data_IF_874389152331
#
_entry.id   IF_874389152331
#
_cell.length_a   1.000
_cell.length_b   1.000
_cell.length_c   1.000
_cell.angle_alpha   90.00
_cell.angle_beta   90.00
_cell.angle_gamma   90.00
#
_symmetry.space_group_name_H-M   'P 1'
#
loop_
_entity.id
_entity.type
_entity.pdbx_description
1 polymer ?
#
# COMPACT_ATOMS: atom_id res chain seq x y z
N UNK A 1 1.71 -17.30 4.55
CA UNK A 1 3.22 -16.93 3.87
C UNK A 1 4.07 -16.90 4.54
N UNK A 2 4.81 -17.47 5.61
CA UNK A 2 5.99 -17.49 6.28
C UNK A 2 6.24 -19.62 6.28
N UNK A 3 4.77 -20.47 6.36
CA UNK A 3 5.38 -21.91 5.92
C UNK A 3 6.17 -22.30 5.14
N UNK A 4 5.64 -22.04 3.79
CA UNK A 4 6.74 -22.45 2.60
C UNK A 4 8.04 -22.05 3.01
N UNK A 5 8.57 -20.84 3.35
CA UNK A 5 9.81 -20.70 3.08
C UNK A 5 10.36 -21.26 4.45
N UNK A 6 10.04 -21.36 5.66
CA UNK A 6 10.31 -22.13 6.78
C UNK A 6 10.67 -23.63 6.05
N UNK A 7 9.75 -24.25 5.67
CA UNK A 7 9.69 -25.82 5.08
C UNK A 7 11.01 -26.28 4.36
N UNK A 8 11.05 -25.01 3.19
CA UNK A 8 12.49 -24.85 2.38
C UNK A 8 13.51 -24.65 3.20
N UNK A 9 13.40 -23.84 3.87
CA UNK A 9 14.91 -23.92 4.91
C UNK A 9 15.04 -24.82 5.78
N UNK A 10 14.21 -25.87 6.57
CA UNK A 10 14.42 -26.96 6.74
C UNK A 10 14.71 -27.97 6.19
N UNK A 11 14.26 -28.07 5.32
CA UNK A 11 14.61 -29.11 4.06
C UNK A 11 16.03 -28.65 3.51
N UNK A 12 16.34 -27.32 3.75
CA UNK A 12 17.81 -27.31 3.27
C UNK A 12 19.36 -27.74 4.10
N UNK A 13 18.34 -27.52 5.52
CA UNK A 13 19.37 -28.01 6.43
C UNK A 13 19.22 -29.91 6.73
N UNK A 14 18.32 -30.05 6.50
CA UNK A 14 18.10 -32.03 7.11
C UNK A 14 18.48 -33.38 5.69
N UNK A 15 18.90 -32.30 4.38
CA UNK A 15 18.99 -33.02 3.39
C UNK A 15 20.58 -33.21 3.47
N UNK A 16 20.94 -34.19 4.39
CA UNK A 16 22.37 -34.71 4.16
C UNK A 16 23.08 -35.75 3.10
N UNK A 17 23.61 -35.76 2.25
CA UNK A 17 24.70 -34.97 2.31
C UNK A 17 24.50 -33.33 1.75
N UNK A 18 25.34 -32.36 1.86
CA UNK A 18 24.93 -31.30 1.22
C UNK A 18 25.86 -31.52 -0.50
N UNK A 19 24.69 -31.18 -1.42
CA UNK A 19 24.94 -31.78 -2.89
C UNK A 19 24.33 -31.00 -3.31
N UNK A 20 24.36 -30.96 -4.94
CA UNK A 20 23.19 -30.73 -5.82
C UNK A 20 21.93 -30.03 -5.40
N UNK A 21 21.28 -30.27 -4.59
CA UNK A 21 19.93 -30.39 -4.14
C UNK A 21 19.58 -29.30 -2.82
N UNK A 22 20.79 -28.89 -2.62
CA UNK A 22 20.15 -27.93 -1.61
C UNK A 22 20.25 -26.34 -1.98
N UNK A 23 20.90 -26.22 -3.29
CA UNK A 23 20.76 -24.90 -4.38
C UNK A 23 19.62 -24.63 -4.79
N UNK A 24 18.83 -26.14 -5.17
CA UNK A 24 17.70 -25.62 -5.14
C UNK A 24 16.43 -25.73 -4.52
N UNK A 25 16.57 -26.54 -3.20
CA UNK A 25 16.06 -25.66 -1.69
C UNK A 25 15.99 -23.67 -1.43
N UNK A 26 17.62 -23.35 -1.53
CA UNK A 26 18.40 -22.45 -1.29
C UNK A 26 17.39 -21.21 -2.48
N UNK A 27 17.00 -21.68 -3.10
CA UNK A 27 16.53 -20.56 -4.77
C UNK A 27 15.33 -20.90 -4.73
N UNK A 28 14.70 -21.93 -4.72
CA UNK A 28 13.28 -21.95 -3.93
C UNK A 28 13.08 -21.06 -2.29
N UNK A 29 13.48 -20.86 -1.83
CA UNK A 29 13.15 -20.28 -0.50
C UNK A 29 13.22 -18.62 -0.83
N UNK A 30 13.95 -18.25 -1.65
CA UNK A 30 14.24 -17.19 -2.25
C UNK A 30 13.07 -16.63 -3.03
N UNK A 31 13.35 -16.98 -4.07
CA UNK A 31 12.16 -16.84 -5.01
C UNK A 31 10.50 -17.20 -5.01
N UNK A 32 10.17 -17.95 -4.44
CA UNK A 32 8.63 -18.72 -4.26
C UNK A 32 8.18 -17.52 -3.80
N UNK A 33 8.06 -16.84 -2.43
CA UNK A 33 7.65 -15.83 -2.28
C UNK A 33 7.60 -14.71 -3.34
N UNK A 34 8.81 -13.95 -3.47
CA UNK A 34 8.37 -13.41 -4.64
C UNK A 34 7.07 -13.29 -5.88
N UNK A 35 7.14 -14.72 -6.31
CA UNK A 35 6.47 -15.44 -7.44
C UNK A 35 4.77 -15.15 -6.24
N UNK A 36 4.34 -15.59 -5.15
CA UNK A 36 3.59 -15.21 -4.39
C UNK A 36 2.81 -13.48 -4.95
N UNK A 37 3.93 -12.57 -4.26
CA UNK A 37 3.61 -11.35 -4.28
C UNK A 37 3.09 -11.01 -6.03
N UNK A 38 3.96 -11.30 -7.07
CA UNK A 38 3.38 -10.84 -8.52
C UNK A 38 1.99 -11.85 -8.92
N UNK A 39 1.80 -12.78 -8.28
CA UNK A 39 0.75 -13.79 -8.62
C UNK A 39 -0.88 -13.01 -8.14
N UNK A 40 -0.33 -12.47 -6.77
CA UNK A 40 -1.36 -11.76 -6.08
C UNK A 40 -1.43 -10.55 -6.80
N UNK A 41 -0.68 -9.40 -6.87
CA UNK A 41 -1.11 -8.25 -7.74
C UNK A 41 -1.57 -8.40 -9.20
N UNK A 42 -1.15 -9.45 -9.79
CA UNK A 42 -1.48 -9.61 -11.19
C UNK A 42 -2.77 -10.25 -11.49
N UNK A 43 -2.89 -11.16 -10.33
CA UNK A 43 -4.53 -12.05 -10.48
C UNK A 43 -5.75 -11.04 -9.97
N UNK A 44 -4.99 -10.11 -9.45
CA UNK A 44 -6.66 -9.43 -8.92
C UNK A 44 -7.12 -8.52 -10.30
N UNK A 45 -7.63 -9.26 -11.03
CA UNK A 45 -8.32 -7.98 -12.03
C UNK A 45 -9.54 -7.54 -11.25
N UNK A 46 -9.43 -6.06 -11.40
CA UNK A 46 -10.29 -4.99 -10.64
C UNK A 46 -12.21 -5.55 -10.72
N UNK A 47 -11.30 -6.13 -8.97
CA UNK A 47 -12.07 -5.87 -7.74
C UNK A 47 -12.21 -4.62 -7.23
N UNK A 48 -13.17 -3.94 -7.93
CA UNK A 48 -13.47 -2.24 -7.66
C UNK A 48 -13.91 -2.39 -6.15
N UNK A 49 -12.97 -2.26 -5.62
CA UNK A 49 -13.07 -2.08 -4.04
C UNK A 49 -13.66 -0.81 -3.69
N UNK A 50 -14.97 -0.39 -3.79
CA UNK A 50 -15.10 1.13 -3.47
C UNK A 50 -14.70 1.56 -2.02
N UNK A 51 -13.85 2.59 -2.62
CA UNK A 51 -12.92 3.03 -1.78
C UNK A 51 -13.99 3.18 -0.21
N UNK A 52 -13.99 3.11 0.95
CA UNK A 52 -14.55 2.93 1.92
C UNK A 52 -13.56 4.78 2.44
N UNK A 53 -14.66 5.54 2.38
CA UNK A 53 -13.57 6.91 2.92
C UNK A 53 -13.16 6.90 4.55
N UNK A 54 -12.20 7.23 4.76
CA UNK A 54 -12.44 7.00 6.51
C UNK A 54 -13.16 7.97 7.19
N UNK A 55 -13.93 7.54 7.78
CA UNK A 55 -14.96 8.42 8.52
C UNK A 55 -13.73 9.31 9.28
N UNK A 56 -14.06 10.60 8.92
CA UNK A 56 -13.58 12.07 9.68
C UNK A 56 -13.67 11.80 11.52
N UNK A 57 -12.82 10.92 12.35
CA UNK A 57 -13.67 11.05 13.89
C UNK A 57 -12.93 12.26 14.34
N UNK A 58 -12.61 13.60 13.34
CA UNK A 58 -11.96 14.66 14.03
C UNK A 58 -13.09 15.42 14.91
N UNK A 59 -12.87 15.03 16.07
CA UNK A 59 -14.23 15.99 17.43
C UNK A 59 -14.60 17.43 16.91
N UNK A 60 -15.78 17.26 16.19
CA UNK A 60 -16.28 18.84 15.68
C UNK A 60 -15.73 19.78 17.17
N UNK A 61 -15.06 21.23 16.75
CA UNK A 61 -14.80 22.26 17.49
C UNK A 61 -16.48 22.54 17.77
N UNK A 62 -17.06 22.55 18.94
CA UNK A 62 -18.00 23.25 19.21
C UNK A 62 -18.45 24.83 18.50
N UNK A 63 -19.93 25.02 17.59
CA UNK A 63 -19.81 25.81 16.66
C UNK A 63 -20.16 26.84 17.66
N UNK A 64 -19.02 28.02 18.03
CA UNK A 64 -19.56 28.99 18.74
C UNK A 64 -20.76 30.40 17.63
N UNK A 65 -21.55 30.64 18.12
CA UNK A 65 -22.18 31.78 17.65
C UNK A 65 -21.04 32.67 16.54
N UNK A 66 -21.30 33.00 15.58
CA UNK A 66 -20.15 33.62 14.93
C UNK A 66 -20.21 35.05 15.25
N UNK A 67 -19.42 35.73 15.51
CA UNK A 67 -18.89 37.21 16.05
C UNK A 67 -19.94 38.04 14.33
N UNK A 68 -20.49 39.36 14.63
CA UNK A 68 -20.84 39.90 13.21
C UNK A 68 -20.01 40.04 12.55
N UNK A 69 -19.88 40.12 11.43
CA UNK A 69 -18.71 40.15 9.90
C UNK A 69 -18.16 41.44 9.96
N UNK A 70 -17.15 41.82 11.01
CA UNK A 70 -16.02 42.66 10.08
C UNK A 70 -15.87 42.79 9.22
N UNK A 71 -15.35 43.59 7.90
CA UNK A 71 -14.94 43.23 6.55
C UNK A 71 -13.76 42.74 6.58
N UNK A 72 -13.28 41.78 6.46
CA UNK A 72 -11.59 40.85 6.54
C UNK A 72 -10.72 41.71 5.01
N UNK A 73 -10.20 42.75 5.38
CA UNK A 73 -9.43 43.27 4.73
C UNK A 73 -7.84 42.44 4.16
N UNK A 74 -7.97 41.43 4.56
CA UNK A 74 -6.78 40.54 4.48
C UNK A 74 -6.98 38.68 4.20
N UNK A 75 -8.39 38.34 3.54
CA UNK A 75 -8.15 37.22 3.20
C UNK A 75 -8.00 37.01 1.96
N UNK A 76 -6.45 36.68 1.40
CA UNK A 76 -6.10 36.40 0.25
C UNK A 76 -6.69 34.91 -0.27
N UNK A 77 -7.47 34.54 -1.34
CA UNK A 77 -7.87 33.75 -2.18
C UNK A 77 -7.03 33.28 -3.16
N UNK A 78 -6.37 32.45 -3.11
CA UNK A 78 -5.74 31.70 -4.14
C UNK A 78 -6.46 30.75 -5.03
N UNK A 79 -6.91 30.74 -6.25
CA UNK A 79 -7.41 30.48 -7.43
C UNK A 79 -6.71 29.66 -8.24
N UNK A 80 -6.42 28.21 -8.54
CA UNK A 80 -5.53 27.75 -9.76
C UNK A 80 -6.01 28.43 -10.65
N UNK A 81 -5.45 28.58 -11.81
CA UNK A 81 -5.57 28.86 -13.30
C UNK A 81 -5.95 27.27 -14.11
N UNK A 82 -6.91 27.36 -14.86
CA UNK A 82 -6.61 25.61 -16.26
C UNK A 82 -5.61 25.76 -16.87
N UNK A 83 -4.75 24.99 -16.84
CA UNK A 83 -3.89 25.04 -17.74
C UNK A 83 -4.12 25.81 -19.06
N UNK A 84 -3.06 26.38 -19.50
CA UNK A 84 -3.01 26.78 -20.66
C UNK A 84 -2.80 25.81 -22.17
N UNK A 85 -3.92 25.56 -22.71
CA UNK A 85 -4.13 24.64 -23.65
C UNK A 85 -3.06 25.71 -24.82
N UNK A 86 -1.30 25.55 -25.60
CA UNK A 86 -1.16 25.92 -25.78
C UNK A 86 -0.88 25.18 -27.63
N UNK A 87 -1.74 25.96 -28.28
CA UNK A 87 -1.80 25.63 -29.98
C UNK A 87 -1.19 26.81 -30.51
#
# INVERSE_FOLDING_TARGET
MMTVRVACFILMVTVTPYGWQTWIFAVGAAVLPYLAVVVANVGTGEEVIVAERPAREIEATPTRPAPPEEPTDGVIRIQESPPREDR
#
